data_IF_162250630108
#
_entry.id   IF_162250630108
#
_cell.length_a   1.000
_cell.length_b   1.000
_cell.length_c   1.000
_cell.angle_alpha   90.00
_cell.angle_beta   90.00
_cell.angle_gamma   90.00
#
_symmetry.space_group_name_H-M   'P 1'
#
loop_
_entity.id
_entity.type
_entity.pdbx_description
1 polymer ?
#
# COMPACT_ATOMS: atom_id res chain seq x y z
N UNK A 1 16.77 -3.34 -10.77
CA UNK A 1 16.04 -2.24 -9.14
C UNK A 1 14.44 -2.92 -9.05
N UNK A 2 14.90 -4.24 -8.39
CA UNK A 2 13.87 -3.88 -7.13
C UNK A 2 13.17 -3.00 -6.28
N UNK A 3 11.93 -2.51 -6.98
CA UNK A 3 11.09 -1.48 -6.53
C UNK A 3 10.15 -1.84 -4.99
N UNK A 4 9.67 -1.62 -4.63
CA UNK A 4 9.05 -2.06 -3.49
C UNK A 4 8.17 -0.94 -2.83
N UNK A 5 6.56 -1.67 -2.51
CA UNK A 5 5.82 -1.01 -2.62
C UNK A 5 5.99 -0.14 -0.63
N UNK A 6 5.92 0.96 -1.07
CA UNK A 6 6.00 1.63 0.70
C UNK A 6 4.78 2.67 0.92
N UNK A 7 4.59 2.52 2.53
CA UNK A 7 3.56 3.35 3.24
C UNK A 7 4.11 4.08 3.97
N UNK A 8 4.00 5.34 3.91
CA UNK A 8 4.49 5.93 5.26
C UNK A 8 3.50 6.61 5.55
N UNK A 9 3.19 6.36 7.09
CA UNK A 9 2.03 7.01 8.26
C UNK A 9 2.69 8.29 8.94
N UNK A 10 2.35 9.22 8.54
CA UNK A 10 2.85 10.23 10.19
C UNK A 10 1.66 11.03 10.91
N UNK A 11 1.13 10.54 12.05
CA UNK A 11 0.13 10.28 12.35
C UNK A 11 -0.96 11.21 11.87
N UNK A 12 -1.48 11.99 10.88
CA UNK A 12 -2.67 11.99 10.73
C UNK A 12 -2.13 12.17 8.81
N UNK A 13 -0.91 11.88 8.45
CA UNK A 13 -0.95 11.92 7.24
C UNK A 13 -0.45 10.31 6.83
N UNK A 14 -1.04 9.96 5.19
CA UNK A 14 -0.49 8.89 4.85
C UNK A 14 -0.05 8.95 3.40
N UNK A 15 1.20 8.78 2.99
CA UNK A 15 1.76 8.79 1.68
C UNK A 15 2.18 7.70 1.08
N UNK A 16 1.80 7.64 -0.06
CA UNK A 16 1.92 6.34 -0.76
C UNK A 16 3.08 6.33 -1.78
N UNK A 17 4.13 5.41 -2.10
CA UNK A 17 4.63 5.25 -3.42
C UNK A 17 5.46 4.29 -3.61
N UNK A 18 6.87 3.86 -4.31
CA UNK A 18 7.97 2.82 -4.70
C UNK A 18 9.00 3.36 -4.13
N UNK A 19 9.52 2.62 -3.17
CA UNK A 19 10.97 2.71 -2.72
C UNK A 19 12.00 2.02 -3.15
N UNK A 20 13.15 2.05 -3.32
CA UNK A 20 14.72 1.04 -3.69
C UNK A 20 14.66 0.35 -2.00
N UNK A 21 15.46 -0.69 -2.01
CA UNK A 21 15.80 -1.84 -1.12
C UNK A 21 16.60 -0.98 -0.10
N UNK A 22 17.00 0.08 -0.53
CA UNK A 22 17.39 0.58 0.48
C UNK A 22 16.94 1.02 2.00
N UNK A 23 15.68 1.56 1.21
CA UNK A 23 14.43 2.41 2.65
C UNK A 23 14.20 0.64 2.96
N UNK A 24 13.79 -0.06 2.15
CA UNK A 24 13.22 -1.48 2.51
C UNK A 24 14.34 -2.57 2.94
N UNK A 25 14.90 -2.31 3.84
CA UNK A 25 16.57 -2.89 4.01
C UNK A 25 16.18 -4.68 3.90
N UNK A 26 15.09 -5.19 4.66
CA UNK A 26 15.08 -6.76 4.75
C UNK A 26 14.12 -6.96 3.64
N UNK A 27 14.35 -7.63 2.88
CA UNK A 27 13.65 -8.51 1.54
C UNK A 27 12.26 -9.46 2.34
N UNK A 28 11.80 -8.34 2.90
CA UNK A 28 10.73 -9.36 3.24
C UNK A 28 9.29 -8.20 3.49
N UNK A 29 8.39 -8.15 3.68
CA UNK A 29 7.54 -7.62 4.23
C UNK A 29 7.38 -7.27 5.96
N UNK A 30 6.83 -6.04 5.69
CA UNK A 30 7.49 -5.86 7.11
C UNK A 30 7.24 -3.99 7.19
N UNK A 31 7.15 -3.55 8.39
CA UNK A 31 7.05 -2.03 9.20
C UNK A 31 7.84 -1.54 9.84
N UNK A 32 8.27 -0.12 9.85
CA UNK A 32 9.41 -0.07 10.87
C UNK A 32 9.04 1.11 11.29
N UNK A 33 9.42 2.11 12.65
CA UNK A 33 10.05 0.82 13.44
C UNK A 33 9.15 0.02 13.76
N UNK A 34 9.97 -1.34 13.86
CA UNK A 34 9.13 -2.31 14.48
C UNK A 34 9.07 -2.59 16.27
N UNK A 35 9.51 -1.75 16.83
CA UNK A 35 9.30 -2.16 18.50
C UNK A 35 8.75 -0.16 18.88
N UNK A 36 8.39 0.62 18.12
CA UNK A 36 7.60 1.76 19.00
C UNK A 36 6.17 2.13 18.20
N UNK A 37 5.14 1.67 18.81
CA UNK A 37 3.56 1.33 18.56
C UNK A 37 3.56 3.03 18.26
N UNK A 38 4.12 4.23 19.29
CA UNK A 38 3.94 5.41 19.26
C UNK A 38 5.21 6.58 18.06
N UNK A 39 5.58 5.64 17.15
CA UNK A 39 6.67 6.62 16.82
C UNK A 39 5.82 7.58 15.69
N UNK A 40 5.91 8.57 16.05
CA UNK A 40 5.18 9.70 14.84
C UNK A 40 5.58 9.32 13.47
N UNK A 41 6.50 8.43 13.01
CA UNK A 41 6.79 8.57 11.57
C UNK A 41 6.98 6.99 11.57
N UNK A 42 6.23 6.26 10.90
CA UNK A 42 6.13 4.66 10.94
C UNK A 42 6.01 4.76 8.97
N UNK A 43 6.83 3.27 8.51
CA UNK A 43 6.78 2.84 7.13
C UNK A 43 6.94 1.42 6.83
N UNK A 44 5.87 1.02 5.97
CA UNK A 44 5.58 -0.46 5.96
C UNK A 44 5.96 -0.53 4.50
N UNK A 45 6.80 -1.46 4.27
CA UNK A 45 7.54 -1.84 3.13
C UNK A 45 6.85 -3.42 2.61
N UNK A 46 6.58 -3.74 1.40
CA UNK A 46 5.79 -5.11 0.54
C UNK A 46 6.05 -4.40 -1.05
N UNK A 47 5.97 -5.85 -1.63
CA UNK A 47 6.65 -6.60 -2.93
C UNK A 47 5.72 -7.03 -3.57
N UNK A 48 4.14 -7.16 -3.11
CA UNK A 48 2.89 -7.68 -3.69
C UNK A 48 2.83 -6.65 -4.61
N UNK A 49 1.66 -6.41 -5.74
CA UNK A 49 1.27 -6.01 -6.82
C UNK A 49 0.01 -4.91 -5.70
N UNK A 50 0.44 -3.21 -5.83
CA UNK A 50 -0.87 -2.56 -4.85
C UNK A 50 -1.06 -3.13 -3.10
N UNK A 51 0.29 -3.74 -2.98
CA UNK A 51 -0.14 -4.26 -1.28
C UNK A 51 0.00 -2.88 -0.28
N UNK A 52 0.27 -1.86 -0.64
CA UNK A 52 0.16 -0.71 0.08
C UNK A 52 -1.51 0.35 -0.43
N UNK A 53 -2.02 -0.39 -0.78
CA UNK A 53 -3.18 0.16 -1.30
C UNK A 53 -4.01 0.78 -0.07
N UNK A 54 -5.16 1.82 -0.14
CA UNK A 54 -6.08 1.37 0.47
C UNK A 54 -7.84 1.13 0.14
N UNK A 55 -7.53 0.51 -1.03
CA UNK A 55 -8.34 -0.14 -1.70
C UNK A 55 -8.58 -1.47 -1.48
N UNK A 56 -9.80 -2.65 -0.87
CA UNK A 56 -9.70 -3.53 -0.17
C UNK A 56 -9.89 -4.26 -1.78
N UNK A 57 -8.84 -5.23 -2.52
CA UNK A 57 -9.31 -5.93 -3.50
C UNK A 57 -10.77 -6.33 -4.24
N UNK A 58 -11.86 -6.75 -2.77
CA UNK A 58 -13.00 -7.24 -2.86
C UNK A 58 -14.18 -5.34 -3.57
N UNK A 59 -13.47 -4.53 -3.14
CA UNK A 59 -14.33 -3.46 -3.40
C UNK A 59 -13.97 -2.74 -4.74
N UNK A 60 -13.01 -2.71 -5.23
CA UNK A 60 -12.39 -2.55 -6.88
C UNK A 60 -12.60 -3.74 -7.55
N UNK A 61 -13.03 -4.84 -7.12
CA UNK A 61 -13.68 -6.09 -7.85
C UNK A 61 -15.27 -5.69 -8.31
N UNK A 62 -15.89 -5.14 -7.11
CA UNK A 62 -17.35 -4.78 -6.96
C UNK A 62 -17.53 -3.84 -8.25
N UNK A 63 -16.82 -2.43 -8.05
CA UNK A 63 -16.37 -1.11 -9.04
C UNK A 63 -16.36 -1.64 -10.06
N UNK A 64 -15.60 -2.85 -10.61
CA UNK A 64 -15.41 -2.72 -11.68
C UNK A 64 -16.74 -3.86 -12.85
N UNK A 65 -17.64 -4.89 -11.75
CA UNK A 65 -18.79 -5.21 -12.05
C UNK A 65 -19.79 -4.81 -12.17
N UNK A 66 -19.97 -3.11 -11.56
CA UNK A 66 -20.80 -2.09 -11.77
C UNK A 66 -20.62 -1.13 -12.61
N UNK A 67 -19.62 -1.20 -13.05
CA UNK A 67 -19.15 -0.01 -14.52
C UNK A 67 -19.35 -0.77 -15.53
N UNK A 68 -19.22 -2.02 -15.06
CA UNK A 68 -19.54 -3.02 -16.86
C UNK A 68 -20.75 -3.23 -16.70
N UNK A 69 -21.93 -3.09 -15.78
CA UNK A 69 -22.85 -3.37 -15.59
C UNK A 69 -23.83 -2.17 -16.49
N UNK A 70 -23.78 -0.78 -15.61
CA UNK A 70 -23.93 0.36 -16.17
C UNK A 70 -23.63 0.85 -17.65
N UNK A 71 -22.57 0.01 -18.10
CA UNK A 71 -22.19 0.24 -19.63
C UNK A 71 -23.41 -0.19 -20.42
N UNK A 72 -23.64 -1.64 -19.84
CA UNK A 72 -24.27 -2.40 -20.59
C UNK A 72 -25.73 -2.09 -20.58
N UNK A 73 -26.18 -1.47 -19.36
CA UNK A 73 -27.32 -0.57 -19.43
C UNK A 73 -27.73 1.08 -20.07
N UNK A 74 -26.81 1.54 -20.93
CA UNK A 74 -26.59 2.92 -21.56
C UNK A 74 -26.83 2.48 -22.93
#
# INVERSE_FOLDING_TARGET
MQLWCVKWENGTTVSRGCADVVLCPDEEDGCFPEHDKDATVKWCCCNEDLCNSSASPHLLFFLSMFSVYMLFLL
#
